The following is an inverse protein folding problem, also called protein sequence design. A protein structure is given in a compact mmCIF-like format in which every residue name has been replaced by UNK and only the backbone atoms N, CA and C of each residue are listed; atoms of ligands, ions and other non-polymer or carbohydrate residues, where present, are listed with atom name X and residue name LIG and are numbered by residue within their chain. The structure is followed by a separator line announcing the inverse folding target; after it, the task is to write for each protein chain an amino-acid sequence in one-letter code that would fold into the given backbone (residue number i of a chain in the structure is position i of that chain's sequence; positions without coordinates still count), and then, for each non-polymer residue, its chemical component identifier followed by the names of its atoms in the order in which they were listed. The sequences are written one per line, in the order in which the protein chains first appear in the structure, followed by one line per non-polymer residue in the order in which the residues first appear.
data_IF_545038893282
#
_entry.id   IF_545038893282
#
_cell.length_a   1.000
_cell.length_b   1.000
_cell.length_c   1.000
_cell.angle_alpha   90.00
_cell.angle_beta   90.00
_cell.angle_gamma   90.00
#
_symmetry.space_group_name_H-M   'P 1'
#
loop_
_entity.id
_entity.type
_entity.pdbx_description
1 polymer ?
#
# COMPACT_ATOMS: atom_id res chain seq x y z
N UNK A 1 6.22 -5.17 -6.74
CA UNK A 1 6.24 -5.78 -7.95
C UNK A 1 7.58 -5.81 -7.49
N UNK A 2 8.31 -4.77 -6.88
CA UNK A 2 9.53 -4.85 -6.92
C UNK A 2 10.18 -5.65 -5.81
N UNK A 3 11.49 -6.40 -5.84
CA UNK A 3 12.23 -6.57 -4.51
C UNK A 3 12.17 -5.99 -3.92
N UNK A 4 12.52 -6.18 -2.45
CA UNK A 4 12.67 -4.98 -1.15
C UNK A 4 13.82 -4.70 -0.97
N UNK A 5 14.80 -5.86 -1.31
CA UNK A 5 15.84 -5.32 -1.38
C UNK A 5 16.74 -4.38 -2.11
N UNK A 6 16.02 -3.95 -3.11
CA UNK A 6 16.32 -2.64 -4.32
C UNK A 6 15.98 -1.93 -3.98
N UNK A 7 15.35 -1.45 -2.61
CA UNK A 7 14.83 0.28 -2.95
C UNK A 7 15.20 0.31 -1.22
N UNK A 8 14.81 1.11 -0.62
CA UNK A 8 14.59 2.20 0.70
C UNK A 8 13.11 3.17 0.46
N UNK A 9 12.50 3.08 1.29
CA UNK A 9 11.09 4.27 1.59
C UNK A 9 9.85 3.42 0.95
N UNK A 10 9.07 4.27 0.53
CA UNK A 10 7.93 3.92 -0.48
C UNK A 10 6.87 3.00 0.24
N UNK A 11 7.12 2.93 1.62
CA UNK A 11 5.83 1.92 2.76
C UNK A 11 4.21 2.62 2.59
N UNK A 12 3.92 1.80 1.80
CA UNK A 12 1.95 1.95 2.51
C UNK A 12 1.95 2.02 4.02
N UNK A 13 1.24 2.88 4.05
CA UNK A 13 0.35 3.24 5.71
C UNK A 13 -0.86 3.47 5.67
N UNK A 14 -1.83 2.95 7.14
CA UNK A 14 -2.93 3.26 6.45
C UNK A 14 -3.13 4.10 7.88
N UNK A 15 -3.90 5.10 7.36
CA UNK A 15 -4.35 6.07 9.28
C UNK A 15 -5.94 5.50 9.88
N UNK A 16 -5.83 4.01 9.99
CA UNK A 16 -7.14 2.82 10.37
C UNK A 16 -7.01 3.23 11.60
N UNK A 17 -6.05 3.48 13.02
CA UNK A 17 -5.97 3.48 13.92
C UNK A 17 -4.97 4.78 14.98
N UNK A 18 -4.80 4.84 15.91
CA UNK A 18 -4.46 5.46 16.32
C UNK A 18 -2.69 5.83 16.01
N UNK A 19 -1.87 4.57 15.77
CA UNK A 19 -0.87 4.75 15.08
C UNK A 19 -0.97 4.20 13.40
N UNK A 20 -0.09 4.35 12.52
CA UNK A 20 -0.24 4.41 11.03
C UNK A 20 -0.21 2.74 11.15
N UNK A 21 -0.91 2.00 10.48
CA UNK A 21 -0.51 0.12 10.21
C UNK A 21 0.63 0.21 9.06
N UNK A 22 1.42 -0.32 9.17
CA UNK A 22 2.40 -0.95 8.58
C UNK A 22 2.10 -2.31 7.77
N UNK A 23 2.38 -2.51 6.65
CA UNK A 23 2.47 -3.59 5.84
C UNK A 23 3.41 -4.65 5.42
N UNK A 24 3.50 -5.52 5.07
CA UNK A 24 4.23 -6.37 4.75
C UNK A 24 4.75 -5.76 3.05
N UNK A 25 5.95 -5.98 2.87
CA UNK A 25 6.43 -5.40 1.47
C UNK A 25 6.92 -6.44 0.32
N UNK A 26 6.80 -8.15 1.00
CA UNK A 26 7.58 -9.33 0.30
C UNK A 26 6.98 -8.95 -1.49
N UNK A 27 7.80 -8.81 -2.31
CA UNK A 27 7.47 -9.06 -3.80
C UNK A 27 6.27 -10.19 -4.44
N UNK A 28 5.39 -10.05 -4.75
CA UNK A 28 3.86 -11.01 -4.71
C UNK A 28 2.67 -10.43 -3.83
N UNK A 29 3.43 -9.88 -2.89
CA UNK A 29 1.76 -9.47 -1.90
C UNK A 29 1.18 -8.63 -2.13
N UNK A 30 -0.16 -8.32 -2.36
CA UNK A 30 -1.22 -7.96 -2.27
C UNK A 30 -1.83 -7.45 -1.09
N UNK A 31 -2.33 -5.96 -1.14
CA UNK A 31 -2.53 -5.29 0.15
C UNK A 31 -4.14 -5.07 -0.17
N UNK A 32 -5.10 -5.52 0.60
CA UNK A 32 -6.66 -4.82 0.43
C UNK A 32 -7.24 -4.36 1.79
N UNK A 33 -7.88 -3.15 1.52
CA UNK A 33 -8.32 -2.03 2.47
C UNK A 33 -9.41 -1.58 1.97
N UNK A 34 -10.61 -1.43 2.43
CA UNK A 34 -11.32 -0.12 2.50
C UNK A 34 -11.14 0.89 2.06
N UNK A 35 -11.49 1.63 0.52
CA UNK A 35 -10.82 2.68 -0.17
C UNK A 35 -11.11 3.75 1.21
N UNK A 36 -12.10 4.43 1.66
CA UNK A 36 -12.36 5.08 2.57
C UNK A 36 -11.32 5.61 3.82
N UNK A 37 -10.75 4.80 4.14
CA UNK A 37 -9.02 4.74 4.86
C UNK A 37 -8.32 5.85 4.22
N UNK A 38 -7.54 6.81 4.90
CA UNK A 38 -6.88 7.49 4.63
C UNK A 38 -5.44 6.79 4.52
N UNK A 39 -4.92 6.61 3.02
CA UNK A 39 -3.62 5.88 2.54
C UNK A 39 -2.51 6.86 2.53
N UNK A 40 -1.05 6.92 2.84
CA UNK A 40 -0.49 7.67 2.12
C UNK A 40 0.99 6.47 2.04
N UNK A 41 1.75 6.52 0.77
CA UNK A 41 2.73 6.28 0.56
C UNK A 41 3.87 6.77 1.21
N UNK A 42 4.86 6.88 2.22
CA UNK A 42 6.29 7.07 2.42
C UNK A 42 7.53 7.63 1.20
N UNK A 43 7.66 8.71 1.03
CA UNK A 43 8.68 9.25 0.34
C UNK A 43 9.68 7.97 -0.42
N UNK A 44 10.48 8.03 -1.64
CA UNK A 44 11.16 7.05 -1.51
C UNK A 44 12.98 7.58 -1.66
N UNK A 45 13.66 6.68 -0.56
CA UNK A 45 15.25 7.28 -0.30
C UNK A 45 16.08 6.86 -1.50
N UNK A 46 15.53 5.64 -1.88
CA UNK A 46 16.63 5.21 -2.43
C UNK A 46 16.09 3.79 -3.35
N UNK A 47 16.47 3.89 -5.29
CA UNK A 47 15.91 2.99 -6.06
C UNK A 47 14.69 2.93 -6.44
N UNK A 48 13.30 1.82 -7.05
CA UNK A 48 12.17 2.10 -7.22
C UNK A 48 11.26 0.89 -7.02
N UNK A 49 10.16 1.39 -6.80
CA UNK A 49 9.21 0.80 -6.23
C UNK A 49 8.43 0.65 -7.47
N UNK A 50 7.71 -0.48 -7.97
CA UNK A 50 6.89 -0.65 -8.55
C UNK A 50 5.61 -1.58 -7.65
N UNK A 51 4.27 -0.56 -8.06
CA UNK A 51 2.98 -1.16 -7.53
C UNK A 51 1.82 -1.29 -8.56
N UNK A 52 1.32 -1.94 -8.45
CA UNK A 52 -0.14 -2.41 -9.50
C UNK A 52 -1.57 -1.38 -7.86
N UNK A 53 -1.88 -0.73 -8.16
CA UNK A 53 -3.36 -0.08 -7.42
C UNK A 53 -4.29 -0.53 -8.32
N UNK A 54 -5.72 -0.64 -7.87
CA UNK A 54 -6.58 -1.32 -8.33
C UNK A 54 -7.86 -0.99 -7.64
N UNK A 55 -9.20 -0.45 -8.07
CA UNK A 55 -10.28 -0.46 -6.88
C UNK A 55 -11.17 -1.21 -7.27
N UNK A 56 -12.13 -1.78 -6.12
CA UNK A 56 -12.92 -3.19 -6.79
C UNK A 56 -14.04 -2.15 -5.51
N UNK A 57 -15.32 -2.10 -6.77
CA UNK A 57 -16.97 -1.78 -6.46
C UNK A 57 -17.86 -3.33 -5.93
N UNK A 58 -18.52 -3.65 -4.74
CA UNK A 58 -19.42 -3.84 -4.78
C UNK A 58 -20.44 -4.02 -6.13
N UNK A 59 -21.52 -4.86 -5.84
CA UNK A 59 -22.42 -4.46 -6.49
C UNK A 59 -23.21 -3.52 -5.89
N UNK A 60 -24.16 -2.14 -7.04
CA UNK A 60 -24.79 -1.39 -6.65
C UNK A 60 -26.28 -1.72 -5.49
N UNK A 61 -25.90 -2.08 -4.28
CA UNK A 61 -27.06 -2.11 -3.38
C UNK A 61 -28.33 -1.54 -3.32
N UNK A 62 -29.42 -1.34 -3.45
CA UNK A 62 -30.40 -0.19 -3.72
C UNK A 62 -30.72 -0.17 -2.17
#
# INVERSE_FOLDING_TARGET
LSDPNTYEGGRLKLHAASRPIDFPNSRGTTIMFPSFFMNEVEPMITGKRWALVGWISGPQLR
#
